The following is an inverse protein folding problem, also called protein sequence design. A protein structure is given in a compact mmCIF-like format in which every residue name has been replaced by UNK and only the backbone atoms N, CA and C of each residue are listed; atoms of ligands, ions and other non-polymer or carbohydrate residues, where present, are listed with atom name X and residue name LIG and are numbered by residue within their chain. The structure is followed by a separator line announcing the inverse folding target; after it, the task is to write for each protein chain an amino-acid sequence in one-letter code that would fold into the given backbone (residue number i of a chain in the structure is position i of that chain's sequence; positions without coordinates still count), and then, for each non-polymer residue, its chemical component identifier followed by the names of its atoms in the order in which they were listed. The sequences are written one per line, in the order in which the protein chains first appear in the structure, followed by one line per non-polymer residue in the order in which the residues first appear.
data_IF_276069918284
#
_entry.id   IF_276069918284
#
_cell.length_a   1.000
_cell.length_b   1.000
_cell.length_c   1.000
_cell.angle_alpha   90.00
_cell.angle_beta   90.00
_cell.angle_gamma   90.00
#
_symmetry.space_group_name_H-M   'P 1'
#
loop_
_entity.id
_entity.type
_entity.pdbx_description
1 polymer ?
#
# COMPACT_ATOMS: atom_id res chain seq x y z
N UNK A 1 -37.08 -13.48 40.49
CA UNK A 1 -36.52 -12.98 39.04
C UNK A 1 -35.74 -12.25 38.78
N UNK A 2 -34.26 -12.98 38.51
CA UNK A 2 -33.13 -11.68 38.70
C UNK A 2 -32.12 -12.36 36.93
N UNK A 3 -32.23 -11.41 36.21
CA UNK A 3 -31.73 -10.96 34.85
C UNK A 3 -30.16 -10.60 35.28
N UNK A 4 -29.48 -11.68 34.73
CA UNK A 4 -27.91 -11.48 35.22
C UNK A 4 -27.94 -11.15 33.63
N UNK A 5 -27.77 -10.11 32.72
CA UNK A 5 -26.93 -9.97 31.56
C UNK A 5 -26.08 -8.92 31.02
N UNK A 6 -24.98 -10.15 30.73
CA UNK A 6 -23.77 -9.47 30.62
C UNK A 6 -23.29 -8.12 30.31
N UNK A 7 -22.32 -7.71 31.02
CA UNK A 7 -21.25 -6.98 30.71
C UNK A 7 -20.21 -6.66 29.65
N UNK A 8 -20.53 -6.47 28.34
CA UNK A 8 -19.70 -6.74 27.09
C UNK A 8 -18.72 -6.00 27.31
N UNK A 9 -17.93 -6.26 27.84
CA UNK A 9 -16.68 -6.14 27.61
C UNK A 9 -15.69 -7.06 26.85
N UNK A 10 -16.26 -5.75 25.61
CA UNK A 10 -15.23 -5.93 24.33
C UNK A 10 -13.80 -6.51 24.95
N UNK A 11 -13.02 -7.04 24.22
CA UNK A 11 -11.77 -7.37 24.92
C UNK A 11 -10.70 -6.69 24.52
N UNK A 12 -10.43 -5.50 24.91
CA UNK A 12 -9.17 -4.70 25.05
C UNK A 12 -7.92 -5.93 24.16
N UNK A 13 -8.22 -5.88 23.11
CA UNK A 13 -6.78 -7.18 21.76
C UNK A 13 -6.03 -6.54 22.07
N UNK A 14 -4.98 -6.98 23.37
CA UNK A 14 -3.93 -6.31 23.95
C UNK A 14 -2.80 -6.55 22.31
N UNK A 15 -2.62 -5.94 20.92
CA UNK A 15 -1.90 -5.72 19.58
C UNK A 15 -0.75 -6.13 20.54
N UNK A 16 -0.15 -7.66 20.38
CA UNK A 16 1.42 -7.59 20.41
C UNK A 16 2.38 -6.61 20.34
N UNK A 17 3.04 -6.11 21.18
CA UNK A 17 3.88 -4.79 21.29
C UNK A 17 4.71 -4.61 19.80
N UNK A 18 5.24 -6.01 19.65
CA UNK A 18 5.96 -6.81 18.50
C UNK A 18 5.45 -6.24 16.80
N UNK A 19 4.00 -6.64 17.41
CA UNK A 19 3.15 -5.53 15.86
C UNK A 19 3.25 -4.69 15.75
N UNK A 20 3.05 -3.94 16.82
CA UNK A 20 2.93 -2.19 17.30
C UNK A 20 4.45 -1.95 16.15
N UNK A 21 5.89 -2.12 17.02
CA UNK A 21 6.94 -2.10 16.66
C UNK A 21 7.32 -1.84 15.18
N UNK A 22 6.60 -3.02 14.77
CA UNK A 22 7.14 -3.48 13.22
C UNK A 22 5.84 -2.64 12.54
N UNK A 23 5.33 -1.85 13.02
CA UNK A 23 3.90 -0.88 12.15
C UNK A 23 4.91 0.49 12.55
N UNK A 24 5.44 0.56 13.24
CA UNK A 24 5.78 2.00 13.44
C UNK A 24 7.59 2.29 12.63
N UNK A 25 8.09 1.54 12.59
CA UNK A 25 9.27 0.97 11.62
C UNK A 25 8.74 1.34 9.84
N UNK A 26 7.63 0.63 9.91
CA UNK A 26 7.37 0.53 8.64
C UNK A 26 6.59 2.16 8.12
N UNK A 27 6.19 2.79 8.89
CA UNK A 27 5.63 4.73 8.94
C UNK A 27 6.72 4.81 8.57
N UNK A 28 8.05 5.14 9.52
CA UNK A 28 9.42 5.27 9.46
C UNK A 28 10.14 5.77 8.05
N UNK A 29 9.98 3.94 7.22
CA UNK A 29 9.88 3.82 5.72
C UNK A 29 8.60 4.23 4.75
N UNK A 30 7.80 4.20 5.37
CA UNK A 30 7.10 5.63 4.54
C UNK A 30 7.26 6.84 4.42
N UNK A 31 7.91 7.20 5.82
CA UNK A 31 7.69 8.89 5.53
C UNK A 31 9.18 9.54 5.40
N UNK A 32 9.82 8.87 4.84
CA UNK A 32 11.64 8.81 4.31
C UNK A 32 10.85 8.89 2.96
N UNK A 33 10.25 7.66 2.20
CA UNK A 33 10.15 7.63 0.79
C UNK A 33 9.16 8.82 0.50
N UNK A 34 7.88 9.60 1.19
CA UNK A 34 7.53 10.68 1.25
C UNK A 34 8.29 12.03 1.17
N UNK A 35 9.53 11.87 1.76
CA UNK A 35 10.51 13.01 1.73
C UNK A 35 11.16 12.85 0.70
N UNK A 36 11.26 12.17 0.17
CA UNK A 36 12.34 12.01 -0.93
C UNK A 36 11.13 12.07 -2.49
N UNK A 37 9.85 11.62 -2.24
CA UNK A 37 9.31 12.00 -3.58
C UNK A 37 8.74 13.98 -3.41
N UNK A 38 8.80 14.30 -2.00
CA UNK A 38 8.53 15.89 -2.28
C UNK A 38 9.83 16.61 -2.63
N UNK A 39 11.15 15.84 -2.82
CA UNK A 39 12.68 16.30 -3.08
C UNK A 39 12.37 16.02 -4.59
N UNK A 40 12.08 14.93 -5.09
CA UNK A 40 12.38 15.01 -6.73
C UNK A 40 11.10 15.48 -7.08
N UNK A 41 10.55 15.92 -6.66
CA UNK A 41 8.79 16.75 -7.39
C UNK A 41 9.33 18.31 -7.50
N UNK A 42 9.99 18.82 -5.97
CA UNK A 42 10.72 20.18 -6.25
C UNK A 42 12.17 19.80 -7.54
N UNK A 43 12.77 19.13 -7.86
CA UNK A 43 13.73 19.14 -8.69
C UNK A 43 13.11 18.81 -10.19
N UNK A 44 12.11 17.88 -10.17
CA UNK A 44 11.97 17.85 -11.53
C UNK A 44 10.99 19.53 -12.16
N UNK A 45 10.25 20.05 -11.32
CA UNK A 45 9.63 21.05 -11.42
C UNK A 45 11.03 22.45 -11.94
N UNK A 46 11.96 22.04 -11.09
CA UNK A 46 13.12 23.04 -11.44
C UNK A 46 13.62 22.67 -13.15
N UNK A 47 13.77 21.36 -13.31
CA UNK A 47 13.96 21.14 -14.62
C UNK A 47 13.31 21.39 -15.75
N UNK A 48 12.02 21.51 -15.65
CA UNK A 48 11.13 22.15 -16.31
C UNK A 48 10.92 23.42 -16.45
N UNK A 49 11.55 24.16 -15.17
CA UNK A 49 11.70 25.80 -15.85
C UNK A 49 12.91 25.90 -16.73
N UNK A 50 14.30 25.04 -16.88
CA UNK A 50 15.06 24.95 -17.46
C UNK A 50 14.90 24.50 -18.90
N UNK A 51 13.89 24.32 -19.77
CA UNK A 51 13.68 23.97 -20.94
C UNK A 51 14.35 23.45 -21.78
N UNK A 52 15.75 24.22 -22.10
CA UNK A 52 16.36 24.35 -23.68
C UNK A 52 17.99 23.25 -23.05
N UNK A 53 17.59 22.67 -21.74
CA UNK A 53 19.23 21.74 -21.55
C UNK A 53 18.67 20.11 -21.85
N UNK A 54 19.17 19.13 -23.09
CA UNK A 54 18.83 17.92 -23.27
C UNK A 54 18.97 17.22 -21.73
N UNK A 55 20.20 17.90 -21.26
CA UNK A 55 20.46 16.91 -19.70
C UNK A 55 19.11 17.07 -18.87
N UNK A 56 18.64 18.28 -18.95
CA UNK A 56 17.20 18.48 -17.80
C UNK A 56 16.25 17.49 -18.57
N UNK A 57 16.23 17.04 -20.00
CA UNK A 57 14.87 15.93 -20.24
C UNK A 57 15.27 14.43 -19.79
N UNK A 58 16.63 14.17 -20.07
CA UNK A 58 17.29 12.68 -19.50
C UNK A 58 17.44 12.56 -18.08
N UNK A 59 17.36 13.86 -17.40
CA UNK A 59 17.28 14.03 -15.70
C UNK A 59 16.61 14.00 -15.35
N UNK A 60 15.00 14.52 -16.02
CA UNK A 60 13.62 14.55 -15.61
C UNK A 60 12.88 12.86 -15.88
N UNK A 61 13.48 12.28 -16.86
CA UNK A 61 12.83 10.98 -17.28
C UNK A 61 13.49 9.67 -15.63
N UNK A 62 14.94 9.92 -15.33
CA UNK A 62 15.03 9.35 -14.38
C UNK A 62 14.65 9.56 -13.10
N UNK A 63 14.24 11.15 -12.73
CA UNK A 63 13.62 11.35 -11.60
C UNK A 63 12.04 11.28 -11.60
N UNK A 64 11.35 10.75 -12.59
CA UNK A 64 10.17 10.41 -12.89
C UNK A 64 10.16 9.12 -12.62
N UNK A 65 10.94 8.03 -13.13
CA UNK A 65 11.01 6.51 -12.77
C UNK A 65 11.35 6.25 -11.24
N UNK A 66 12.14 7.08 -10.78
CA UNK A 66 12.47 6.89 -9.09
C UNK A 66 11.23 7.27 -8.58
N UNK A 67 10.49 8.44 -8.62
CA UNK A 67 9.16 8.96 -8.29
C UNK A 67 7.92 8.01 -8.07
N UNK A 68 7.95 6.95 -9.72
CA UNK A 68 6.82 6.05 -9.89
C UNK A 68 7.38 4.73 -9.02
N UNK A 69 8.62 4.72 -8.61
CA UNK A 69 9.25 3.41 -7.98
C UNK A 69 8.89 3.61 -6.69
N UNK A 70 9.28 4.61 -5.99
CA UNK A 70 8.74 4.85 -5.01
C UNK A 70 7.24 4.83 -4.11
N UNK A 71 6.49 5.11 -5.36
CA UNK A 71 5.16 4.68 -5.34
C UNK A 71 4.20 3.64 -5.41
N UNK A 72 5.17 2.61 -5.94
CA UNK A 72 5.06 1.41 -5.93
C UNK A 72 6.06 0.65 -4.51
N UNK A 73 6.53 1.09 -4.20
CA UNK A 73 7.27 0.84 -2.68
C UNK A 73 6.32 0.96 -1.96
N UNK A 74 5.71 2.19 -1.51
CA UNK A 74 4.69 2.76 -0.34
C UNK A 74 3.71 1.49 -0.50
N UNK A 75 2.76 1.45 -1.91
CA UNK A 75 2.30 0.40 -2.09
C UNK A 75 2.18 -1.26 -1.51
N UNK A 76 3.83 -1.53 -1.60
CA UNK A 76 4.15 -2.78 -1.29
C UNK A 76 4.06 -2.65 0.19
N UNK A 77 4.57 -1.55 1.04
CA UNK A 77 4.53 -1.73 2.52
C UNK A 77 3.66 -1.70 3.01
N UNK A 78 2.22 -0.74 2.39
CA UNK A 78 1.02 -0.98 3.08
C UNK A 78 0.74 -2.64 2.67
N UNK A 79 0.51 -3.06 1.72
CA UNK A 79 0.09 -4.31 1.33
C UNK A 79 0.86 -5.12 2.32
N UNK A 80 2.05 -5.08 2.67
CA UNK A 80 2.72 -6.41 3.56
C UNK A 80 2.44 -5.74 5.44
N UNK A 81 2.17 -4.76 5.57
CA UNK A 81 1.45 -3.90 7.01
C UNK A 81 0.18 -4.54 6.81
N UNK A 82 -1.00 -4.64 6.46
CA UNK A 82 -2.14 -5.31 6.16
C UNK A 82 -2.04 -6.78 6.29
N UNK A 83 -1.50 -7.32 5.45
CA UNK A 83 -1.35 -8.79 5.90
C UNK A 83 -0.75 -9.05 7.26
N UNK A 84 0.16 -8.45 8.02
CA UNK A 84 0.72 -8.86 9.28
C UNK A 84 0.02 -8.65 9.77
N UNK A 85 -1.09 -7.40 10.02
CA UNK A 85 -2.22 -7.44 10.92
C UNK A 85 -3.39 -8.47 10.93
N UNK A 86 -3.47 -8.21 9.71
CA UNK A 86 -4.53 -9.88 9.43
C UNK A 86 -3.61 -11.37 9.97
N UNK A 87 -2.79 -11.10 9.95
CA UNK A 87 -1.93 -12.55 10.68
C UNK A 87 -1.47 -12.30 12.29
N UNK A 88 -1.98 -11.35 12.70
CA UNK A 88 -1.51 -10.89 14.36
C UNK A 88 -3.27 -11.33 14.79
N UNK A 89 -3.98 -10.75 14.33
CA UNK A 89 -5.26 -11.11 14.42
C UNK A 89 -5.62 -12.16 14.36
N UNK A 90 -5.40 -13.18 13.14
CA UNK A 90 -5.75 -14.81 13.58
C UNK A 90 -4.75 -15.18 14.20
N UNK A 91 -3.84 -14.97 14.97
CA UNK A 91 -3.09 -15.59 15.54
C UNK A 91 -3.65 -15.81 17.37
N UNK A 92 -3.94 -14.27 17.58
CA UNK A 92 -4.90 -14.07 19.14
C UNK A 92 -5.92 -14.74 19.27
N UNK A 93 -7.25 -14.70 17.82
CA UNK A 93 -7.96 -15.78 18.16
C UNK A 93 -8.20 -16.78 17.40
N UNK A 94 -8.32 -18.21 18.20
CA UNK A 94 -8.49 -19.42 17.93
C UNK A 94 -9.77 -19.62 16.81
N UNK A 95 -10.08 -18.81 16.21
CA UNK A 95 -11.53 -18.55 15.58
C UNK A 95 -11.46 -18.54 13.90
N UNK A 96 -11.56 -19.68 13.06
CA UNK A 96 -11.20 -19.58 11.29
C UNK A 96 -12.33 -18.26 11.07
N UNK A 97 -11.64 -17.18 11.29
CA UNK A 97 -12.36 -15.97 10.74
C UNK A 97 -11.56 -15.98 9.35
N UNK A 98 -13.00 -15.93 8.33
CA UNK A 98 -12.47 -16.23 6.77
C UNK A 98 -12.50 -14.37 6.14
N UNK A 99 -12.00 -13.46 7.04
CA UNK A 99 -12.25 -12.32 6.59
C UNK A 99 -11.01 -11.22 6.28
N UNK A 100 -9.70 -12.63 6.22
CA UNK A 100 -8.72 -12.03 5.46
C UNK A 100 -8.21 -12.52 4.27
N UNK A 101 -8.86 -13.48 3.80
CA UNK A 101 -8.56 -13.90 2.50
C UNK A 101 -8.84 -12.82 1.13
N UNK A 102 -7.78 -12.16 1.02
CA UNK A 102 -7.14 -12.06 0.34
C UNK A 102 -7.99 -12.71 -1.29
N UNK A 103 -9.06 -12.21 -1.59
CA UNK A 103 -9.29 -12.03 -3.14
C UNK A 103 -8.27 -11.29 -4.06
N UNK A 104 -7.62 -12.06 -4.55
CA UNK A 104 -6.74 -11.35 -5.79
C UNK A 104 -7.96 -10.99 -6.90
N UNK A 105 -8.14 -9.83 -7.18
CA UNK A 105 -8.93 -8.91 -8.21
C UNK A 105 -8.60 -9.33 -9.17
N UNK A 106 -8.95 -10.36 -9.78
CA UNK A 106 -8.38 -10.60 -11.16
C UNK A 106 -7.95 -9.91 -11.97
N UNK A 107 -7.19 -9.73 -12.59
CA UNK A 107 -6.86 -8.25 -13.85
C UNK A 107 -7.25 -8.32 -15.06
N UNK A 108 -8.58 -8.19 -14.84
CA UNK A 108 -9.21 -7.44 -16.28
C UNK A 108 -8.52 -8.58 -17.90
N UNK A 109 -9.89 -9.16 -17.87
CA UNK A 109 -10.22 -9.74 -19.36
C UNK A 109 -11.16 -8.60 -20.44
N UNK A 110 -10.19 -7.77 -20.94
CA UNK A 110 -10.73 -7.41 -22.38
C UNK A 110 -11.28 -8.92 -23.24
N UNK A 111 -12.84 -8.80 -23.57
CA UNK A 111 -13.36 -9.32 -24.48
C UNK A 111 -12.93 -8.91 -25.60
N UNK A 112 -12.14 -9.38 -26.30
CA UNK A 112 -12.16 -9.10 -27.91
C UNK A 112 -12.81 -9.83 -28.49
N UNK A 113 -13.42 -8.67 -29.20
CA UNK A 113 -14.81 -8.93 -30.34
C UNK A 113 -14.37 -9.01 -31.35
N UNK A 114 -14.70 -10.79 -31.50
CA UNK A 114 -14.53 -11.20 -32.93
C UNK A 114 -14.02 -10.60 -34.35
N UNK A 115 -13.35 -10.58 -35.34
CA UNK A 115 -13.91 -10.23 -36.87
C UNK A 115 -14.43 -11.62 -37.01
N UNK A 116 -15.21 -11.37 -38.02
CA UNK A 116 -16.13 -11.83 -38.56
C UNK A 116 -16.56 -10.94 -39.83
N UNK A 117 -15.88 -10.78 -41.53
CA UNK A 117 -15.66 -10.83 -42.16
C UNK A 117 -16.37 -12.00 -42.99
N UNK A 118 -17.35 -11.45 -43.99
CA UNK A 118 -18.14 -12.43 -44.87
C UNK A 118 -19.85 -12.71 -44.67
N UNK A 119 -20.72 -11.96 -45.32
CA UNK A 119 -21.23 -12.76 -46.84
C UNK A 119 -21.87 -11.03 -47.33
#
# INVERSE_FOLDING_TARGET
MQRQGANSSMPSEKLDARVVQTFEKRFEEVETIFNDNSSLIREISKNQQNLGSEASLIGNAVLFRQLNANIGQVVQLYSDMSKQYCKALQNDQNTKSRACQSHVVSNHTIPGGNGSTAK
#
